data_IF_246352453620
#
_entry.id   IF_246352453620
#
_cell.length_a   1.000
_cell.length_b   1.000
_cell.length_c   1.000
_cell.angle_alpha   90.00
_cell.angle_beta   90.00
_cell.angle_gamma   90.00
#
_symmetry.space_group_name_H-M   'P 1'
#
loop_
_entity.id
_entity.type
_entity.pdbx_description
1 polymer ?
#
# COMPACT_ATOMS: atom_id res chain seq x y z
N UNK A 1 14.40 4.15 -27.33
CA UNK A 1 14.23 2.59 -28.39
C UNK A 1 14.92 1.92 -28.09
N UNK A 2 14.48 0.20 -27.61
CA UNK A 2 15.20 -1.21 -27.55
C UNK A 2 15.51 -1.31 -28.74
N UNK A 3 16.84 -1.73 -28.72
CA UNK A 3 17.07 -1.87 -30.55
C UNK A 3 17.46 -3.59 -30.48
N UNK A 4 18.11 -4.19 -29.37
CA UNK A 4 18.55 -4.96 -28.72
C UNK A 4 17.78 -6.62 -28.59
N UNK A 5 17.13 -7.36 -28.98
CA UNK A 5 16.06 -8.68 -29.05
C UNK A 5 15.88 -8.43 -27.38
N UNK A 6 16.50 -8.66 -26.27
CA UNK A 6 16.83 -8.57 -25.11
C UNK A 6 15.85 -7.32 -24.76
N UNK A 7 16.62 -6.15 -25.13
CA UNK A 7 16.36 -5.02 -24.38
C UNK A 7 14.97 -5.21 -24.71
N UNK A 8 14.12 -5.36 -25.86
CA UNK A 8 12.78 -5.48 -26.40
C UNK A 8 11.71 -5.85 -25.10
N UNK A 9 12.19 -7.34 -24.65
CA UNK A 9 12.01 -8.18 -23.73
C UNK A 9 11.90 -7.68 -22.31
N UNK A 10 13.03 -7.13 -22.08
CA UNK A 10 13.12 -6.23 -20.70
C UNK A 10 12.00 -5.24 -20.35
N UNK A 11 11.78 -4.19 -21.46
CA UNK A 11 11.21 -2.95 -21.60
C UNK A 11 9.86 -3.81 -21.25
N UNK A 12 9.24 -4.72 -21.84
CA UNK A 12 7.87 -5.18 -21.75
C UNK A 12 7.33 -5.95 -20.39
N UNK A 13 8.47 -6.63 -20.14
CA UNK A 13 8.67 -7.13 -18.47
C UNK A 13 8.42 -6.29 -17.10
N UNK A 14 9.29 -5.03 -17.76
CA UNK A 14 9.15 -3.74 -16.67
C UNK A 14 7.94 -2.86 -16.81
N UNK A 15 7.18 -2.98 -17.86
CA UNK A 15 6.21 -2.36 -17.86
C UNK A 15 4.93 -3.49 -17.12
N UNK A 16 4.70 -4.35 -17.42
CA UNK A 16 3.85 -5.43 -16.74
C UNK A 16 4.06 -5.20 -15.35
N UNK A 17 5.23 -5.27 -14.67
CA UNK A 17 6.10 -4.99 -13.57
C UNK A 17 5.36 -3.85 -12.73
N UNK A 18 5.55 -2.84 -13.35
CA UNK A 18 5.23 -1.61 -13.20
C UNK A 18 3.27 -1.25 -13.09
N UNK A 19 3.11 -1.74 -13.37
CA UNK A 19 1.83 -1.75 -13.46
C UNK A 19 0.85 -2.19 -12.57
N UNK A 20 1.43 -3.82 -11.74
CA UNK A 20 1.10 -4.14 -11.04
C UNK A 20 1.45 -3.56 -9.92
N UNK A 21 2.81 -3.27 -9.02
CA UNK A 21 2.97 -2.10 -8.54
C UNK A 21 2.45 -1.27 -8.11
N UNK A 22 2.14 -0.49 -9.47
CA UNK A 22 1.34 0.63 -9.02
C UNK A 22 -0.46 0.28 -8.60
N UNK A 23 -0.85 -0.87 -8.80
CA UNK A 23 -2.15 -1.19 -8.24
C UNK A 23 -1.82 -1.39 -6.81
N UNK A 24 -1.19 -2.04 -6.42
CA UNK A 24 -0.56 -2.58 -5.23
C UNK A 24 -0.26 -1.11 -4.20
N UNK A 25 0.50 -0.16 -4.96
CA UNK A 25 0.74 1.01 -4.01
C UNK A 25 -0.29 1.85 -4.04
N UNK A 26 -1.36 1.92 -5.53
CA UNK A 26 -2.72 2.99 -5.45
C UNK A 26 -3.37 2.40 -4.21
N UNK A 27 -3.87 0.99 -4.48
CA UNK A 27 -4.36 0.42 -3.58
C UNK A 27 -4.32 0.69 -1.76
N UNK A 28 -3.06 0.53 -1.55
CA UNK A 28 -2.51 1.05 -0.44
C UNK A 28 -2.51 2.23 0.35
N UNK A 29 -2.23 3.60 -0.34
CA UNK A 29 -2.38 4.99 -0.59
C UNK A 29 -3.99 5.41 -0.25
N UNK A 30 -5.09 4.57 -0.95
CA UNK A 30 -6.48 4.97 -0.85
C UNK A 30 -6.85 4.21 0.64
N UNK A 31 -6.55 3.22 0.79
CA UNK A 31 -7.06 2.66 1.96
C UNK A 31 -6.35 3.20 3.20
N UNK A 32 -5.13 4.32 2.88
CA UNK A 32 -4.37 4.94 3.92
C UNK A 32 -5.25 5.73 3.85
N UNK A 33 -6.07 6.68 3.43
CA UNK A 33 -6.70 7.76 3.40
C UNK A 33 -8.18 7.69 3.70
N UNK A 34 -8.43 6.81 3.41
CA UNK A 34 -10.03 6.17 3.82
C UNK A 34 -9.90 5.86 5.43
N UNK A 35 -9.04 5.17 6.21
CA UNK A 35 -8.89 5.09 7.55
C UNK A 35 -8.48 6.31 8.17
N UNK A 36 -7.72 7.35 7.45
CA UNK A 36 -7.52 8.82 7.45
C UNK A 36 -8.74 9.96 7.89
N UNK A 37 -9.55 9.94 7.21
CA UNK A 37 -11.16 10.16 6.79
C UNK A 37 -12.00 9.69 7.92
N UNK A 38 -11.72 8.32 8.05
CA UNK A 38 -12.58 7.75 9.01
C UNK A 38 -12.26 7.89 10.58
N UNK A 39 -10.82 7.99 10.72
CA UNK A 39 -10.45 8.94 12.23
C UNK A 39 -10.73 10.22 12.46
N UNK A 40 -10.63 11.46 11.22
CA UNK A 40 -11.59 12.65 11.16
C UNK A 40 -12.88 12.51 11.01
N UNK A 41 -13.10 11.63 10.98
CA UNK A 41 -15.33 11.74 11.13
C UNK A 41 -15.87 11.47 12.38
N UNK A 42 -14.88 10.30 13.13
CA UNK A 42 -15.29 9.80 14.30
C UNK A 42 -16.24 8.47 14.05
N UNK A 43 -15.67 8.21 12.87
CA UNK A 43 -16.49 6.91 12.28
C UNK A 43 -15.97 5.58 12.89
N UNK A 44 -16.87 5.06 14.13
CA UNK A 44 -16.16 4.18 15.14
C UNK A 44 -16.08 2.84 14.09
N UNK A 45 -17.28 2.49 13.68
CA UNK A 45 -17.19 1.57 12.59
C UNK A 45 -16.43 1.04 11.35
N UNK A 46 -16.28 2.00 10.57
CA UNK A 46 -15.10 2.11 9.77
C UNK A 46 -13.34 1.95 10.01
N UNK A 47 -13.67 3.15 11.45
CA UNK A 47 -12.27 2.53 12.31
C UNK A 47 -11.86 1.36 12.96
N UNK A 48 -13.01 0.74 13.08
CA UNK A 48 -12.58 -1.17 13.14
C UNK A 48 -12.35 -2.38 12.32
N UNK A 49 -13.21 -1.36 10.76
CA UNK A 49 -12.89 -2.54 9.64
C UNK A 49 -11.57 -2.02 9.28
N UNK A 50 -11.57 -0.68 8.84
CA UNK A 50 -10.45 -0.41 7.64
C UNK A 50 -8.98 -0.68 7.65
N UNK A 51 -8.45 -0.61 9.09
CA UNK A 51 -7.35 -1.03 9.70
C UNK A 51 -6.91 -1.90 9.37
N UNK A 52 -8.37 -3.19 9.44
CA UNK A 52 -7.93 -4.76 9.11
C UNK A 52 -7.41 -4.82 7.60
N UNK A 53 -8.56 -4.22 6.66
CA UNK A 53 -8.48 -4.15 4.97
C UNK A 53 -6.90 -3.65 5.07
N UNK A 54 -6.55 -2.31 5.43
CA UNK A 54 -4.90 -1.80 5.05
C UNK A 54 -4.28 -2.82 5.21
N UNK A 55 -4.13 -3.53 6.49
CA UNK A 55 -2.90 -4.53 6.87
C UNK A 55 -2.90 -5.49 6.10
N UNK A 56 -3.81 -6.25 5.43
CA UNK A 56 -4.07 -7.50 4.65
C UNK A 56 -3.21 -6.84 3.31
N UNK A 57 -3.63 -5.89 2.78
CA UNK A 57 -2.96 -5.38 1.33
C UNK A 57 -1.73 -4.99 1.61
N UNK A 58 -1.41 -3.87 2.48
CA UNK A 58 0.36 -4.23 2.97
C UNK A 58 1.14 -5.38 3.21
N UNK A 59 0.64 -6.86 3.44
CA UNK A 59 1.34 -8.08 3.63
C UNK A 59 1.17 -8.19 2.47
N UNK A 60 0.25 -8.25 1.82
CA UNK A 60 0.15 -9.11 0.35
C UNK A 60 1.13 -7.96 -0.75
N UNK A 61 0.64 -6.60 -0.33
CA UNK A 61 1.60 -5.83 -1.63
C UNK A 61 3.37 -6.33 -1.20
N UNK A 62 3.30 -6.15 -0.12
CA UNK A 62 4.90 -6.54 0.52
C UNK A 62 5.57 -8.09 -0.19
N UNK A 63 4.61 -9.31 -0.08
CA UNK A 63 4.79 -10.42 0.02
C UNK A 63 4.88 -10.44 -1.88
N UNK A 64 4.27 -9.82 -2.85
CA UNK A 64 4.19 -9.10 -4.33
C UNK A 64 5.59 -8.29 -4.38
N UNK A 65 6.55 -8.14 -3.97
CA UNK A 65 7.69 -7.04 -4.00
C UNK A 65 7.39 -5.86 -4.34
N UNK A 66 6.25 -5.41 -4.49
CA UNK A 66 5.87 -3.77 -4.47
C UNK A 66 5.90 -3.12 -3.53
N UNK A 67 5.91 -3.53 -1.97
CA UNK A 67 6.27 -2.73 -1.08
C UNK A 67 8.29 -3.58 -0.47
N UNK A 68 8.96 -2.74 -0.11
CA UNK A 68 9.58 -3.60 0.69
C UNK A 68 9.18 -3.64 2.21
N UNK A 69 9.72 -5.04 3.01
CA UNK A 69 9.41 -5.00 4.36
C UNK A 69 9.78 -4.50 5.47
N UNK A 70 10.25 -3.45 5.44
CA UNK A 70 10.78 -1.96 6.24
C UNK A 70 9.62 -0.99 6.56
N UNK A 71 9.63 -0.76 4.68
CA UNK A 71 7.94 0.21 4.44
C UNK A 71 6.84 -0.54 4.70
N UNK A 72 6.29 -2.22 4.78
CA UNK A 72 5.09 -2.06 5.13
C UNK A 72 5.11 -2.12 6.11
N UNK A 73 6.10 -2.39 7.16
CA UNK A 73 6.35 -2.71 9.08
C UNK A 73 6.24 -1.06 9.39
N UNK A 74 6.47 -0.03 8.86
CA UNK A 74 6.70 1.13 8.77
C UNK A 74 4.71 1.97 8.86
N UNK A 75 4.46 1.45 7.84
CA UNK A 75 2.64 1.39 7.18
C UNK A 75 1.94 0.79 8.55
N UNK A 76 2.06 -0.48 8.80
CA UNK A 76 1.51 -1.08 10.04
C UNK A 76 1.37 -0.51 11.20
N UNK A 77 2.67 -0.02 11.11
CA UNK A 77 2.84 1.12 12.96
C UNK A 77 1.98 1.98 12.23
N UNK A 78 1.92 2.97 11.41
CA UNK A 78 1.21 4.24 11.07
C UNK A 78 -0.56 3.85 11.54
N UNK A 79 -0.73 2.72 10.73
CA UNK A 79 -2.54 2.45 10.48
C UNK A 79 -2.70 2.36 12.13
N UNK A 80 -2.14 1.09 12.86
CA UNK A 80 -2.06 0.77 14.76
C UNK A 80 -2.20 2.33 15.21
N UNK A 81 -1.35 3.37 14.85
CA UNK A 81 -1.38 4.34 15.74
C UNK A 81 -2.71 5.05 14.91
N UNK A 82 -2.63 5.81 14.16
CA UNK A 82 -4.27 5.93 13.71
C UNK A 82 -5.62 5.61 14.21
N UNK A 83 -5.74 3.83 13.97
CA UNK A 83 -6.62 3.43 14.45
C UNK A 83 -6.47 3.95 16.46
N UNK A 84 -5.42 4.05 16.87
CA UNK A 84 -5.55 4.06 18.80
C UNK A 84 -5.82 5.28 18.60
N UNK A 85 -6.15 6.32 18.13
CA UNK A 85 -6.18 7.81 17.94
C UNK A 85 -4.65 8.51 18.97
N UNK A 86 -3.40 7.58 18.51
CA UNK A 86 -2.08 8.20 18.93
C UNK A 86 -1.66 9.04 18.24
N UNK A 87 -2.20 10.20 18.00
CA UNK A 87 -0.67 11.29 16.82
C UNK A 87 0.17 11.50 16.90
N UNK A 88 1.03 10.34 16.44
CA UNK A 88 2.31 10.85 16.54
C UNK A 88 3.09 12.37 16.42
N UNK A 89 3.49 12.71 17.40
CA UNK A 89 3.82 13.83 17.75
C UNK A 89 4.79 13.91 17.14
#
# INVERSE_FOLDING_TARGET
MANIKQQKKRVRIAERQRQENLRYRSTVKTLTKRLEAAVSEGDADKVATEPRELTRMIDKAASHGALHANTAGRKKSQAAKLAAGKNAA
#
